data_IF_348575415222
#
_entry.id   IF_348575415222
#
_cell.length_a   1.000
_cell.length_b   1.000
_cell.length_c   1.000
_cell.angle_alpha   90.00
_cell.angle_beta   90.00
_cell.angle_gamma   90.00
#
_symmetry.space_group_name_H-M   'P 1'
#
loop_
_entity.id
_entity.type
_entity.pdbx_description
1 polymer ?
#
# COMPACT_ATOMS: atom_id res chain seq x y z
N UNK A 1 -27.64 3.32 21.08
CA UNK A 1 -26.56 2.81 22.08
C UNK A 1 -25.63 2.22 21.35
N UNK A 2 -24.45 3.73 20.97
CA UNK A 2 -23.08 3.62 20.59
C UNK A 2 -21.94 3.60 21.40
N UNK A 3 -21.53 1.77 21.53
CA UNK A 3 -20.21 2.50 22.32
C UNK A 3 -19.80 3.19 22.64
N UNK A 4 -19.70 3.82 23.93
CA UNK A 4 -18.48 4.73 24.39
C UNK A 4 -16.96 4.57 24.54
N UNK A 5 -16.31 4.38 23.88
CA UNK A 5 -14.83 3.94 24.14
C UNK A 5 -14.14 5.48 24.40
N UNK A 6 -13.58 5.44 25.89
CA UNK A 6 -13.19 6.58 26.52
C UNK A 6 -12.24 6.66 26.06
N UNK A 7 -11.75 8.27 25.88
CA UNK A 7 -10.37 8.54 25.28
C UNK A 7 -10.05 8.98 26.45
N UNK A 8 -8.51 9.31 27.43
CA UNK A 8 -8.30 9.84 28.13
C UNK A 8 -7.78 11.44 28.32
N UNK A 9 -8.57 12.11 28.69
CA UNK A 9 -8.66 14.11 28.83
C UNK A 9 -10.06 14.40 27.77
N UNK A 10 -10.92 14.18 28.78
CA UNK A 10 -11.73 15.71 28.96
C UNK A 10 -12.49 15.90 27.34
N UNK A 11 -12.60 15.09 26.12
CA UNK A 11 -13.00 15.70 25.27
C UNK A 11 -14.35 15.05 24.59
N UNK A 12 -15.31 15.35 24.75
CA UNK A 12 -16.64 14.70 24.22
C UNK A 12 -16.71 14.90 22.43
N UNK A 13 -16.48 14.40 21.57
CA UNK A 13 -16.99 14.52 20.18
C UNK A 13 -18.32 14.39 19.67
N UNK A 14 -19.22 15.58 19.65
CA UNK A 14 -20.38 15.23 19.54
C UNK A 14 -20.34 15.48 17.91
N UNK A 15 -20.81 13.96 16.83
CA UNK A 15 -21.58 14.81 15.98
C UNK A 15 -22.51 14.96 15.10
N UNK A 16 -23.31 16.03 14.78
CA UNK A 16 -23.87 16.37 13.90
C UNK A 16 -23.57 16.44 12.92
N UNK A 17 -25.02 15.42 12.59
CA UNK A 17 -25.11 15.09 11.28
C UNK A 17 -25.76 16.02 9.82
N UNK A 18 -25.02 16.68 9.19
CA UNK A 18 -25.55 17.62 7.91
C UNK A 18 -25.33 16.70 7.01
N UNK A 19 -25.73 16.73 5.67
CA UNK A 19 -25.62 16.48 4.76
C UNK A 19 -24.99 16.99 3.87
N UNK A 20 -23.92 16.74 2.66
CA UNK A 20 -23.39 17.00 1.50
C UNK A 20 -22.09 17.40 1.81
N UNK A 21 -21.33 17.42 0.82
CA UNK A 21 -19.33 17.79 1.03
C UNK A 21 -18.51 17.12 1.91
N UNK A 22 -17.98 16.24 1.55
CA UNK A 22 -16.69 15.27 2.06
C UNK A 22 -15.45 16.42 2.81
N UNK A 23 -16.31 18.16 3.24
CA UNK A 23 -15.88 19.15 4.31
C UNK A 23 -16.46 18.96 5.20
N UNK A 24 -16.45 17.92 6.25
CA UNK A 24 -16.87 17.28 7.76
C UNK A 24 -16.05 18.95 8.64
N UNK A 25 -16.82 19.29 8.77
CA UNK A 25 -16.51 20.93 9.84
C UNK A 25 -16.52 20.22 11.43
N UNK A 26 -15.77 20.19 12.21
CA UNK A 26 -15.98 19.83 13.50
C UNK A 26 -15.95 21.18 14.13
N UNK A 27 -17.01 20.98 15.02
CA UNK A 27 -16.59 21.67 16.56
C UNK A 27 -15.92 21.70 17.38
N UNK A 28 -14.83 22.16 17.77
CA UNK A 28 -14.13 22.01 19.06
C UNK A 28 -14.38 22.72 19.97
N UNK A 29 -15.44 22.06 21.02
CA UNK A 29 -15.62 22.95 22.50
C UNK A 29 -14.25 23.24 22.71
N UNK A 30 -13.87 24.09 23.47
CA UNK A 30 -13.09 24.18 24.75
C UNK A 30 -13.49 25.00 25.81
N UNK A 31 -13.20 25.23 26.88
CA UNK A 31 -13.70 25.68 28.22
C UNK A 31 -13.85 26.97 27.85
N UNK A 32 -13.04 27.58 27.62
CA UNK A 32 -12.84 29.17 26.99
C UNK A 32 -13.89 29.50 25.65
N UNK A 33 -14.42 28.50 25.16
CA UNK A 33 -15.11 29.24 23.59
C UNK A 33 -14.99 28.37 22.11
N UNK A 34 -15.88 28.26 21.47
CA UNK A 34 -15.48 27.32 20.60
C UNK A 34 -14.98 28.27 19.09
N UNK A 35 -13.87 27.22 19.00
CA UNK A 35 -13.02 27.72 17.87
C UNK A 35 -13.49 26.73 16.55
N UNK A 36 -13.47 27.35 14.98
CA UNK A 36 -14.15 26.64 14.08
C UNK A 36 -13.28 25.96 13.72
N UNK A 37 -12.71 24.77 13.51
CA UNK A 37 -11.68 24.03 12.69
C UNK A 37 -12.23 23.61 11.23
N UNK A 38 -11.75 24.35 10.22
CA UNK A 38 -11.80 23.37 8.85
C UNK A 38 -10.81 22.20 9.11
N UNK A 39 -11.14 21.05 9.02
CA UNK A 39 -9.97 19.78 8.80
C UNK A 39 -10.73 19.40 7.16
N UNK A 40 -9.93 20.30 6.77
CA UNK A 40 -10.24 19.43 4.89
C UNK A 40 -10.03 18.15 4.79
N UNK A 41 -10.19 17.18 5.08
CA UNK A 41 -9.97 16.19 4.57
C UNK A 41 -9.77 16.19 2.93
N UNK A 42 -8.43 16.17 2.87
CA UNK A 42 -8.02 15.99 1.70
C UNK A 42 -8.99 15.21 0.66
N UNK A 43 -9.34 15.85 -0.43
CA UNK A 43 -10.16 14.63 -1.68
C UNK A 43 -9.52 13.23 -1.83
N UNK A 44 -10.09 12.54 -1.46
CA UNK A 44 -10.00 11.06 -1.91
C UNK A 44 -8.87 11.33 -3.38
N UNK A 45 -7.83 10.74 -3.55
CA UNK A 45 -7.39 11.11 -4.84
C UNK A 45 -7.63 9.77 -5.44
N UNK A 46 -8.74 9.78 -6.45
CA UNK A 46 -8.91 9.33 -7.63
C UNK A 46 -10.67 8.51 -7.07
N UNK A 47 -11.17 9.17 -6.03
CA UNK A 47 -12.39 9.08 -6.08
C UNK A 47 -13.64 9.99 -5.91
N UNK A 48 -14.21 10.91 -6.84
CA UNK A 48 -15.23 11.81 -6.49
C UNK A 48 -16.18 11.30 -6.61
N UNK A 49 -17.38 12.50 -6.25
CA UNK A 49 -18.79 12.33 -6.36
C UNK A 49 -18.98 13.79 -7.58
N UNK A 50 -19.29 12.87 -8.75
CA UNK A 50 -20.05 14.08 -9.45
C UNK A 50 -21.37 14.02 -9.37
N UNK A 51 -22.08 15.07 -9.66
CA UNK A 51 -23.96 14.58 -9.57
C UNK A 51 -24.57 13.96 -9.24
N UNK A 52 -24.24 13.18 -7.90
CA UNK A 52 -24.68 12.37 -6.84
C UNK A 52 -24.34 10.68 -8.11
N UNK A 53 -23.20 10.92 -8.69
CA UNK A 53 -22.37 9.72 -8.77
C UNK A 53 -21.27 9.34 -8.28
N UNK A 54 -20.57 8.61 -8.42
CA UNK A 54 -19.57 8.33 -7.65
C UNK A 54 -18.53 7.53 -9.01
N UNK A 55 -17.12 7.58 -9.32
CA UNK A 55 -16.66 7.85 -10.03
C UNK A 55 -15.23 7.48 -9.25
N UNK A 56 -14.40 6.60 -10.23
CA UNK A 56 -12.83 6.39 -9.70
C UNK A 56 -12.32 6.88 -10.89
N UNK A 57 -11.00 7.41 -10.69
CA UNK A 57 -10.33 8.18 -11.80
C UNK A 57 -11.30 9.08 -12.99
N UNK A 58 -12.30 9.69 -12.72
CA UNK A 58 -13.22 10.53 -13.57
C UNK A 58 -14.42 9.46 -14.35
N UNK A 59 -13.93 7.98 -14.09
CA UNK A 59 -14.57 7.01 -14.48
C UNK A 59 -15.73 6.57 -13.66
N UNK A 60 -17.04 6.68 -14.16
CA UNK A 60 -18.34 6.49 -13.38
C UNK A 60 -18.21 4.99 -13.06
N UNK A 61 -18.28 4.61 -11.47
CA UNK A 61 -18.62 3.33 -10.69
C UNK A 61 -19.70 2.36 -11.50
N UNK A 62 -20.96 2.86 -12.04
CA UNK A 62 -22.10 2.29 -12.35
C UNK A 62 -21.69 1.74 -14.04
N UNK A 63 -20.91 2.63 -14.92
CA UNK A 63 -20.72 2.41 -15.77
C UNK A 63 -19.68 1.03 -16.09
N UNK A 64 -18.46 0.66 -14.71
CA UNK A 64 -17.87 -0.06 -14.65
C UNK A 64 -18.57 -1.38 -14.53
N UNK A 65 -19.69 -1.20 -13.19
CA UNK A 65 -19.99 -1.76 -13.28
C UNK A 65 -21.19 -2.53 -14.09
N UNK A 66 -21.27 -2.31 -15.06
CA UNK A 66 -22.21 -2.40 -16.52
C UNK A 66 -21.57 -2.91 -16.81
N UNK A 67 -19.99 -3.03 -17.86
CA UNK A 67 -19.00 -3.44 -18.38
C UNK A 67 -18.69 -5.08 -17.85
N UNK A 68 -18.48 -4.73 -16.43
CA UNK A 68 -17.25 -5.74 -15.80
C UNK A 68 -18.12 -6.79 -15.04
N UNK A 69 -19.64 -6.16 -14.73
CA UNK A 69 -20.55 -6.81 -14.18
C UNK A 69 -19.87 -6.72 -12.53
N UNK A 70 -20.93 -7.40 -11.70
CA UNK A 70 -20.53 -7.41 -9.81
C UNK A 70 -20.58 -8.80 -9.41
N UNK A 71 -19.73 -8.87 -8.34
CA UNK A 71 -18.57 -7.77 -7.39
C UNK A 71 -17.80 -7.83 -8.53
N UNK A 72 -17.19 -6.25 -8.42
CA UNK A 72 -15.66 -5.67 -9.31
C UNK A 72 -15.31 -4.78 -8.34
N UNK A 73 -13.53 -5.09 -8.01
CA UNK A 73 -12.51 -4.47 -7.57
C UNK A 73 -12.23 -3.10 -8.07
N UNK A 74 -12.91 -1.87 -7.83
CA UNK A 74 -12.00 -0.70 -8.35
C UNK A 74 -10.59 0.00 -7.76
N UNK A 75 -9.58 -0.27 -8.64
CA UNK A 75 -8.45 0.83 -7.38
C UNK A 75 -8.50 1.84 -8.80
N UNK A 76 -8.06 3.21 -7.62
CA UNK A 76 -7.59 4.35 -8.75
C UNK A 76 -5.94 4.19 -9.10
N UNK A 77 -6.03 4.62 -10.26
CA UNK A 77 -4.17 4.26 -10.56
C UNK A 77 -3.82 5.68 -9.72
N UNK A 78 -4.26 6.41 -9.91
CA UNK A 78 -3.90 8.40 -9.37
C UNK A 78 -3.55 8.06 -8.01
N UNK A 79 -4.63 6.95 -6.90
CA UNK A 79 -4.05 7.15 -5.80
C UNK A 79 -2.62 6.54 -5.47
N UNK A 80 -2.52 5.54 -5.83
CA UNK A 80 -1.18 4.79 -6.02
C UNK A 80 0.38 5.59 -6.64
N UNK A 81 0.03 6.51 -7.56
CA UNK A 81 1.18 7.35 -7.96
C UNK A 81 0.87 8.59 -7.04
N UNK A 82 0.02 8.74 -6.27
CA UNK A 82 0.40 9.72 -5.04
C UNK A 82 1.14 9.69 -3.79
N UNK A 83 0.54 8.25 -3.63
CA UNK A 83 0.96 7.38 -2.23
C UNK A 83 2.56 7.26 -2.63
N UNK A 84 3.17 6.53 -3.13
CA UNK A 84 4.12 6.45 -4.22
C UNK A 84 5.15 7.74 -3.95
N UNK A 85 4.44 8.67 -4.53
CA UNK A 85 5.12 10.19 -4.61
C UNK A 85 5.32 10.90 -3.38
N UNK A 86 4.44 10.53 -2.55
CA UNK A 86 4.61 11.23 -1.10
C UNK A 86 5.63 10.39 -0.27
N UNK A 87 5.67 8.93 -0.23
CA UNK A 87 6.47 8.55 0.51
C UNK A 87 7.93 8.83 0.08
N UNK A 88 8.41 8.41 -1.33
CA UNK A 88 9.77 9.06 -2.16
C UNK A 88 9.58 10.36 -1.95
N UNK A 89 9.04 11.78 -2.28
CA UNK A 89 9.58 12.55 -1.45
C UNK A 89 10.05 13.66 -0.55
N UNK A 90 9.12 12.36 0.72
CA UNK A 90 9.80 12.75 2.34
C UNK A 90 10.95 12.01 2.74
N UNK A 91 11.59 11.45 1.83
CA UNK A 91 13.25 10.92 2.01
C UNK A 91 14.01 12.36 1.24
N UNK A 92 13.38 12.59 0.63
CA UNK A 92 14.23 14.03 -0.23
C UNK A 92 15.75 13.56 -0.98
N UNK A 93 16.31 14.01 -1.29
CA UNK A 93 18.05 13.60 -1.56
C UNK A 93 18.33 12.62 -0.90
N UNK A 94 18.11 12.06 -0.18
CA UNK A 94 18.59 11.07 1.12
C UNK A 94 18.69 9.70 -0.05
N UNK A 95 19.48 8.91 -0.28
CA UNK A 95 19.72 7.46 -1.18
C UNK A 95 18.77 6.80 -0.37
N UNK A 96 17.81 5.96 -1.17
CA UNK A 96 16.60 5.46 -0.75
C UNK A 96 15.99 4.88 -2.13
N UNK A 97 15.32 3.67 -1.78
CA UNK A 97 14.81 2.63 -2.94
C UNK A 97 13.45 2.26 -2.10
N UNK A 98 12.26 2.38 -3.10
CA UNK A 98 10.89 2.35 -2.12
C UNK A 98 10.67 0.40 -2.56
N UNK A 99 10.76 -0.13 -1.65
CA UNK A 99 9.83 -1.54 -2.22
C UNK A 99 8.58 -1.75 -2.31
N UNK A 100 7.49 -2.06 -2.82
CA UNK A 100 6.51 -2.17 -2.52
C UNK A 100 6.05 -3.67 -2.19
N UNK A 101 5.34 -3.73 -1.20
CA UNK A 101 4.85 -5.24 -0.73
C UNK A 101 3.87 -5.89 -1.20
N UNK A 102 4.44 -6.62 -1.89
CA UNK A 102 3.14 -7.79 -2.87
C UNK A 102 1.80 -8.30 -2.24
N UNK A 103 2.24 -8.60 -0.47
CA UNK A 103 1.39 -9.09 -0.24
C UNK A 103 0.00 -8.11 0.06
N UNK A 104 0.13 -6.89 0.07
CA UNK A 104 -1.35 -5.88 0.38
C UNK A 104 -1.52 -5.82 -0.84
N UNK A 105 -1.00 -6.04 -2.33
CA UNK A 105 -1.86 -6.43 -3.01
C UNK A 105 -1.19 -7.00 -3.96
N UNK A 106 -1.07 -8.02 -4.85
CA UNK A 106 -0.65 -9.07 -5.85
C UNK A 106 -1.10 -8.65 -7.10
N UNK A 107 -2.14 -8.05 -7.41
CA UNK A 107 -2.54 -7.70 -8.78
C UNK A 107 -1.47 -7.15 -9.81
N UNK A 108 -1.67 -8.14 -10.53
CA UNK A 108 -0.49 -7.82 -12.13
C UNK A 108 -0.12 -6.27 -12.13
N UNK A 109 -1.60 -5.79 -12.82
CA UNK A 109 -1.56 -4.67 -13.04
C UNK A 109 -1.17 -3.42 -11.60
N UNK A 110 -1.16 -3.36 -10.86
CA UNK A 110 -0.42 -2.73 -9.58
C UNK A 110 0.68 -2.98 -9.86
N UNK A 111 1.23 -4.48 -9.57
CA UNK A 111 2.59 -4.30 -9.53
C UNK A 111 3.47 -3.77 -10.97
N UNK A 112 3.01 -3.62 -11.84
CA UNK A 112 3.16 -3.18 -12.59
C UNK A 112 3.64 -1.62 -12.90
N UNK A 113 2.40 -0.86 -12.33
CA UNK A 113 2.45 0.33 -12.15
C UNK A 113 3.27 0.34 -10.66
N UNK A 114 3.29 -0.33 -10.01
CA UNK A 114 4.64 0.30 -9.25
C UNK A 114 5.68 0.24 -9.67
N UNK A 115 6.05 -0.81 -10.16
CA UNK A 115 7.59 -1.05 -11.33
C UNK A 115 7.76 0.31 -12.27
N UNK A 116 6.63 1.00 -12.92
CA UNK A 116 6.77 1.93 -13.84
C UNK A 116 7.01 3.38 -12.89
N UNK A 117 6.39 2.96 -11.87
CA UNK A 117 6.79 4.61 -10.90
C UNK A 117 8.47 4.60 -10.55
N UNK A 118 8.98 3.33 -10.53
CA UNK A 118 10.28 2.94 -10.11
C UNK A 118 10.42 2.30 -8.62
N UNK A 119 9.09 1.84 -8.57
CA UNK A 119 9.94 0.77 -7.07
C UNK A 119 10.36 -0.68 -7.23
N UNK A 120 10.87 -0.92 -6.10
CA UNK A 120 11.49 -2.32 -6.47
C UNK A 120 10.11 -3.10 -5.92
N UNK A 121 10.30 -4.48 -5.28
CA UNK A 121 9.39 -5.66 -5.54
C UNK A 121 9.62 -5.91 -4.21
N UNK A 122 9.08 -5.93 -2.29
CA UNK A 122 8.82 -6.79 -1.56
C UNK A 122 8.07 -7.70 -1.93
N UNK A 123 8.54 -9.40 -1.71
CA UNK A 123 8.15 -10.72 -1.85
C UNK A 123 8.03 -11.40 -0.83
N UNK A 124 6.81 -11.69 -0.05
CA UNK A 124 7.19 -13.13 0.89
C UNK A 124 6.79 -14.47 0.57
N UNK A 125 7.21 -15.17 -0.51
CA UNK A 125 6.64 -16.30 -0.98
C UNK A 125 7.36 -16.31 -2.75
N UNK A 126 8.05 -17.48 -2.82
CA UNK A 126 8.48 -17.82 -4.56
C UNK A 126 7.55 -17.38 -5.30
N UNK A 127 6.02 -17.66 -4.70
CA UNK A 127 4.90 -17.08 -6.24
C UNK A 127 5.11 -15.83 -6.43
N UNK A 128 5.32 -14.68 -5.16
CA UNK A 128 5.50 -13.49 -5.40
C UNK A 128 6.66 -13.17 -6.34
N UNK A 129 7.83 -13.90 -5.93
CA UNK A 129 9.09 -13.32 -6.73
C UNK A 129 9.03 -13.46 -7.93
N UNK A 130 8.07 -14.74 -8.89
CA UNK A 130 7.80 -15.25 -10.17
C UNK A 130 6.67 -14.53 -10.50
N UNK A 131 5.92 -13.22 -9.98
CA UNK A 131 4.55 -12.39 -9.58
C UNK A 131 5.44 -11.07 -10.21
N UNK A 132 6.69 -11.14 -9.29
CA UNK A 132 7.51 -9.98 -9.20
C UNK A 132 8.15 -9.95 -10.93
N UNK A 133 8.56 -10.99 -11.14
CA UNK A 133 9.20 -11.21 -12.48
C UNK A 133 8.29 -10.76 -13.51
N UNK A 134 7.57 -11.53 -13.73
CA UNK A 134 6.68 -11.35 -14.55
C UNK A 134 5.88 -9.91 -14.93
N UNK A 135 5.68 -9.11 -13.61
CA UNK A 135 5.58 -7.62 -14.08
C UNK A 135 6.35 -7.05 -14.03
N UNK A 136 7.51 -7.72 -14.82
CA UNK A 136 8.97 -7.12 -15.17
C UNK A 136 9.94 -6.43 -14.74
N UNK A 137 9.62 -6.63 -13.19
CA UNK A 137 10.84 -6.54 -12.16
C UNK A 137 12.12 -7.41 -12.36
N UNK A 138 13.17 -6.93 -12.08
CA UNK A 138 14.51 -7.81 -12.78
C UNK A 138 14.83 -8.52 -10.92
N UNK A 139 15.89 -9.71 -11.21
CA UNK A 139 15.88 -9.78 -9.74
C UNK A 139 16.42 -9.07 -8.67
N UNK A 140 17.61 -7.99 -9.08
CA UNK A 140 17.99 -7.23 -8.48
C UNK A 140 17.10 -6.41 -7.91
N UNK A 141 16.31 -6.02 -8.68
CA UNK A 141 14.68 -5.25 -7.66
C UNK A 141 13.93 -6.11 -6.52
N UNK A 142 14.32 -7.13 -6.32
CA UNK A 142 13.38 -7.93 -5.56
C UNK A 142 14.20 -8.34 -4.48
N UNK A 143 13.50 -8.38 -3.20
CA UNK A 143 14.33 -8.53 -1.68
C UNK A 143 12.69 -9.59 -1.43
N UNK A 144 13.06 -10.84 -0.88
CA UNK A 144 12.46 -12.04 -0.28
C UNK A 144 12.19 -11.69 1.05
N UNK A 145 11.31 -11.57 1.69
CA UNK A 145 11.26 -11.33 3.46
C UNK A 145 10.70 -12.27 3.96
N UNK A 146 9.92 -12.91 2.97
CA UNK A 146 9.23 -14.06 3.67
C UNK A 146 9.51 -14.81 4.95
N UNK A 147 8.65 -15.27 6.38
CA UNK A 147 9.20 -16.31 7.22
C UNK A 147 9.21 -17.44 7.09
N UNK A 148 10.26 -18.17 7.79
CA UNK A 148 10.57 -19.41 7.59
C UNK A 148 10.72 -20.25 6.35
N UNK A 149 11.56 -19.78 5.30
CA UNK A 149 11.32 -19.84 4.41
C UNK A 149 12.42 -21.43 4.29
N UNK A 150 11.10 -22.49 3.59
CA UNK A 150 11.79 -23.88 3.47
C UNK A 150 13.38 -23.89 2.74
N UNK A 151 13.79 -25.34 2.22
CA UNK A 151 14.74 -25.64 1.82
C UNK A 151 14.55 -25.60 0.27
N UNK A 152 13.28 -25.73 -0.08
CA UNK A 152 12.89 -25.60 -1.76
C UNK A 152 12.93 -24.26 -1.69
N UNK A 153 12.09 -23.39 -1.47
CA UNK A 153 11.90 -21.99 -1.27
C UNK A 153 13.82 -21.45 -1.56
N UNK A 154 14.41 -21.93 -0.81
CA UNK A 154 15.82 -21.07 -0.90
C UNK A 154 16.67 -21.87 -1.71
N UNK A 155 16.25 -23.13 -2.41
CA UNK A 155 16.83 -23.57 -3.48
C UNK A 155 16.34 -22.92 -5.09
N UNK A 156 15.08 -22.24 -4.43
CA UNK A 156 14.38 -21.32 -5.94
C UNK A 156 15.34 -20.28 -5.66
N UNK A 157 15.09 -19.41 -4.95
CA UNK A 157 15.48 -18.22 -4.98
C UNK A 157 16.96 -17.68 -4.45
N UNK A 158 17.70 -18.78 -4.10
CA UNK A 158 19.18 -18.13 -4.11
C UNK A 158 19.44 -18.18 -5.48
N UNK A 159 19.39 -19.07 -6.58
CA UNK A 159 20.03 -18.76 -7.78
C UNK A 159 19.31 -17.45 -8.71
N UNK A 160 18.85 -17.25 -8.24
CA UNK A 160 18.24 -16.07 -9.53
C UNK A 160 18.77 -14.63 -9.02
N UNK A 161 20.16 -14.78 -7.79
CA UNK A 161 20.47 -13.63 -7.75
C UNK A 161 20.00 -12.07 -7.42
N UNK A 162 18.99 -12.76 -6.36
CA UNK A 162 17.90 -11.33 -5.75
C UNK A 162 18.50 -10.06 -5.36
N UNK A 163 17.85 -9.16 -5.16
CA UNK A 163 18.40 -8.30 -4.21
C UNK A 163 19.35 -8.12 -3.06
N UNK A 164 18.35 -9.18 -2.08
CA UNK A 164 18.72 -9.49 -0.93
C UNK A 164 17.63 -10.68 -0.47
N UNK A 165 18.50 -11.39 0.24
CA UNK A 165 17.23 -12.80 1.02
C UNK A 165 17.19 -12.08 2.54
N UNK A 166 16.26 -11.51 3.03
CA UNK A 166 16.39 -11.06 4.35
C UNK A 166 16.40 -12.56 5.56
N UNK A 167 17.31 -12.92 5.78
CA UNK A 167 17.62 -13.57 7.07
C UNK A 167 17.22 -13.77 8.31
N UNK A 168 15.67 -14.80 8.94
CA UNK A 168 15.35 -14.75 9.72
C UNK A 168 15.41 -15.36 11.06
N UNK A 169 16.65 -16.26 11.09
CA UNK A 169 16.80 -17.22 12.00
C UNK A 169 18.61 -17.84 11.43
N UNK A 170 19.89 -17.97 12.14
CA UNK A 170 20.90 -18.80 12.29
C UNK A 170 21.09 -19.92 11.29
N UNK A 171 19.59 -20.61 11.68
CA UNK A 171 19.58 -21.82 11.00
C UNK A 171 19.17 -21.51 9.40
N UNK A 172 18.15 -20.89 9.21
CA UNK A 172 18.56 -20.12 7.78
C UNK A 172 19.68 -19.62 7.01
N UNK A 173 20.50 -18.78 7.49
CA UNK A 173 21.61 -18.18 7.36
C UNK A 173 22.38 -19.13 6.74
N UNK A 174 22.36 -20.40 7.37
CA UNK A 174 23.19 -21.62 7.14
C UNK A 174 22.63 -22.49 5.94
N UNK A 175 21.09 -22.43 6.09
CA UNK A 175 20.61 -23.01 4.84
C UNK A 175 20.81 -22.45 3.08
N UNK A 176 21.34 -21.22 3.60
CA UNK A 176 21.55 -19.75 2.19
C UNK A 176 23.16 -20.32 2.10
N UNK A 177 23.92 -20.23 3.47
CA UNK A 177 25.21 -20.34 2.53
C UNK A 177 25.53 -21.27 2.14
N UNK A 178 25.24 -22.64 2.20
CA UNK A 178 24.87 -23.98 1.33
C UNK A 178 24.84 -24.02 0.36
N UNK A 179 23.95 -22.68 -0.15
CA UNK A 179 23.42 -22.81 -1.32
C UNK A 179 24.50 -21.89 -2.13
N UNK A 180 25.38 -20.56 -1.59
CA UNK A 180 26.37 -20.08 -1.96
C UNK A 180 27.72 -19.86 -1.08
N UNK A 181 28.52 -21.37 -1.25
CA UNK A 181 29.75 -21.00 -0.80
C UNK A 181 30.83 -20.28 -0.98
N UNK A 182 30.49 -19.30 -2.47
CA UNK A 182 31.81 -18.12 -2.51
C UNK A 182 31.37 -16.79 -2.61
N UNK A 183 30.47 -17.05 -1.78
CA UNK A 183 29.42 -15.81 -0.71
C UNK A 183 30.29 -15.06 0.17
N UNK A 184 31.22 -14.15 0.58
CA UNK A 184 31.79 -13.69 1.86
C UNK A 184 30.50 -13.11 2.33
#
# INVERSE_FOLDING_TARGET
MLANDEIPGGLIALQAALNESLDGVWLICRHEGVERVSIRYTAVIGFARHHDELACDNVPLSAIAEAEGTPVYVYSAAAFRARYRAIDAAFGDYPHALHYALKANSALAIARLMRDLGSAADANSIWEIELARKAGFQPAQIVFTGVGKSAAELECAVPLGLKAINVESAGELARIARRRPDQP
#
